data_IF_524209234757
#
_entry.id   IF_524209234757
#
_cell.length_a   1.000
_cell.length_b   1.000
_cell.length_c   1.000
_cell.angle_alpha   90.00
_cell.angle_beta   90.00
_cell.angle_gamma   90.00
#
_symmetry.space_group_name_H-M   'P 1'
#
loop_
_entity.id
_entity.type
_entity.pdbx_description
1 polymer ?
#
# COMPACT_ATOMS: atom_id res chain seq x y z
N UNK A 1 27.93 -0.36 -9.91
CA UNK A 1 28.49 1.42 -10.24
C UNK A 1 27.84 2.34 -8.90
N UNK A 2 28.36 2.65 -7.89
CA UNK A 2 27.99 3.87 -6.79
C UNK A 2 27.63 5.12 -7.43
N UNK A 3 26.06 5.42 -7.06
CA UNK A 3 25.80 6.69 -7.41
C UNK A 3 24.20 7.17 -7.27
N UNK A 4 23.37 8.02 -7.71
CA UNK A 4 22.11 8.09 -7.75
C UNK A 4 21.65 7.60 -9.39
N UNK A 5 20.65 6.96 -9.46
CA UNK A 5 20.17 6.52 -10.64
C UNK A 5 18.64 6.72 -10.47
N UNK A 6 18.48 7.34 -12.15
CA UNK A 6 16.64 8.08 -12.10
C UNK A 6 16.51 6.80 -13.45
N UNK A 7 15.23 7.04 -13.37
CA UNK A 7 14.29 6.87 -14.79
C UNK A 7 14.92 7.99 -15.84
N UNK A 8 14.93 7.69 -17.10
CA UNK A 8 15.12 8.61 -18.55
C UNK A 8 14.58 8.44 -19.48
N UNK A 9 13.38 8.71 -19.94
CA UNK A 9 12.65 8.10 -20.92
C UNK A 9 12.75 6.43 -21.43
N UNK A 10 12.08 6.38 -19.86
CA UNK A 10 12.04 4.49 -19.70
C UNK A 10 13.26 3.51 -19.30
N UNK A 11 14.21 4.40 -19.03
CA UNK A 11 16.07 3.79 -18.79
C UNK A 11 16.07 4.17 -17.73
N UNK A 12 17.21 3.02 -16.85
CA UNK A 12 17.36 3.32 -15.46
C UNK A 12 18.89 3.61 -16.40
N UNK A 13 19.06 4.65 -15.85
CA UNK A 13 20.92 5.39 -15.83
C UNK A 13 21.42 6.05 -14.76
N UNK A 14 22.62 5.61 -14.71
CA UNK A 14 23.22 6.66 -13.50
C UNK A 14 22.79 8.44 -14.27
N UNK A 15 22.73 8.90 -13.05
CA UNK A 15 22.36 10.63 -13.28
C UNK A 15 23.25 11.18 -12.32
N UNK A 16 24.03 11.00 -10.99
CA UNK A 16 24.73 12.12 -10.17
C UNK A 16 25.06 10.71 -9.52
N UNK A 17 26.68 11.47 -8.70
CA UNK A 17 27.12 10.90 -7.62
C UNK A 17 26.56 11.67 -6.57
N UNK A 18 26.59 10.83 -5.32
CA UNK A 18 26.24 10.87 -4.11
C UNK A 18 26.58 12.11 -3.34
N UNK A 19 25.98 13.16 -3.19
CA UNK A 19 26.22 14.35 -2.57
C UNK A 19 26.87 13.75 -1.42
N UNK A 20 28.08 14.49 -0.61
CA UNK A 20 28.64 14.57 0.85
C UNK A 20 27.79 15.15 1.93
N UNK A 21 26.71 15.59 2.06
CA UNK A 21 25.85 16.11 2.90
C UNK A 21 24.59 15.50 2.77
N UNK A 22 24.50 14.32 2.34
CA UNK A 22 23.58 13.66 2.30
C UNK A 22 23.06 13.15 3.43
N UNK A 23 22.06 13.05 3.99
CA UNK A 23 21.19 12.78 5.36
C UNK A 23 21.24 11.62 5.64
N UNK A 24 22.03 11.15 6.73
CA UNK A 24 21.72 9.42 7.43
C UNK A 24 20.85 9.77 7.90
N UNK A 25 19.97 8.05 7.93
CA UNK A 25 18.96 7.75 8.57
C UNK A 25 19.02 5.93 8.94
N UNK A 26 18.89 5.35 9.68
CA UNK A 26 18.11 3.61 10.18
C UNK A 26 17.43 3.38 8.66
N UNK A 27 16.94 4.24 8.37
CA UNK A 27 15.55 3.73 7.51
C UNK A 27 14.80 4.62 6.40
N UNK A 28 14.70 4.57 5.65
CA UNK A 28 13.95 5.94 4.97
C UNK A 28 12.50 5.03 3.86
N UNK A 29 11.47 5.01 4.18
CA UNK A 29 9.66 4.96 3.53
C UNK A 29 9.95 6.03 2.69
N UNK A 30 9.30 5.04 1.38
CA UNK A 30 9.13 6.28 0.21
C UNK A 30 7.59 5.91 0.32
N UNK A 31 6.93 6.71 0.36
CA UNK A 31 5.03 6.79 0.27
C UNK A 31 4.61 6.60 2.05
N UNK A 32 3.88 7.55 2.37
CA UNK A 32 3.01 7.20 3.61
C UNK A 32 1.79 7.28 3.53
N UNK A 33 1.65 6.63 2.45
CA UNK A 33 -0.01 5.17 2.24
C UNK A 33 -0.32 4.65 3.39
N UNK A 34 -1.38 3.90 3.55
CA UNK A 34 -1.27 3.12 4.36
C UNK A 34 -0.67 2.02 4.07
N UNK A 35 0.12 1.37 3.96
CA UNK A 35 1.16 0.06 4.45
C UNK A 35 2.40 1.43 4.94
N UNK A 36 2.62 2.68 3.85
CA UNK A 36 3.84 2.90 4.38
C UNK A 36 4.07 4.24 5.88
N UNK A 37 3.27 4.49 6.26
CA UNK A 37 2.73 5.23 7.52
C UNK A 37 2.94 4.14 8.84
N UNK A 38 2.09 3.29 8.57
CA UNK A 38 2.33 1.44 9.60
C UNK A 38 4.00 1.45 9.60
N UNK A 39 4.46 1.01 8.16
CA UNK A 39 5.71 0.89 8.21
C UNK A 39 6.78 2.01 9.25
N UNK A 40 6.36 2.98 8.79
CA UNK A 40 7.40 4.08 9.61
C UNK A 40 6.95 4.27 11.49
N UNK A 41 5.72 3.93 11.29
CA UNK A 41 5.67 3.85 13.16
C UNK A 41 6.07 2.51 13.54
N UNK A 42 6.11 1.39 13.13
CA UNK A 42 6.82 0.42 13.32
C UNK A 42 8.11 0.45 13.72
N UNK A 43 8.84 1.07 12.43
CA UNK A 43 10.52 1.67 12.96
C UNK A 43 10.85 2.34 13.79
N UNK A 44 10.16 3.60 14.53
CA UNK A 44 9.74 4.91 14.83
C UNK A 44 9.97 3.98 16.54
N UNK A 45 8.84 2.88 16.85
CA UNK A 45 8.66 1.95 17.83
C UNK A 45 9.52 1.50 17.98
N UNK A 46 10.83 1.21 17.66
CA UNK A 46 11.67 0.59 17.40
C UNK A 46 12.72 1.24 17.66
N UNK A 47 12.91 2.86 17.79
CA UNK A 47 13.97 3.50 17.69
C UNK A 47 15.06 3.79 17.07
N UNK A 48 14.38 3.55 15.43
CA UNK A 48 14.82 3.39 14.58
C UNK A 48 14.50 5.14 14.02
N UNK A 49 15.63 5.95 13.76
CA UNK A 49 16.03 7.57 13.04
C UNK A 49 15.37 7.04 11.55
N UNK A 50 14.14 7.66 11.32
CA UNK A 50 13.14 7.20 9.83
C UNK A 50 12.63 8.50 9.19
N UNK A 51 13.49 8.70 8.03
CA UNK A 51 12.39 9.61 7.52
C UNK A 51 11.54 8.95 6.39
N UNK A 52 10.59 9.47 6.47
CA UNK A 52 9.18 9.56 5.73
C UNK A 52 8.95 10.15 4.35
N UNK A 53 9.09 9.69 2.68
CA UNK A 53 8.92 10.56 2.15
C UNK A 53 7.39 10.37 1.12
N UNK A 54 6.84 11.76 1.33
CA UNK A 54 4.89 11.46 1.06
C UNK A 54 5.30 12.58 -0.03
N UNK A 55 4.61 12.67 -1.14
CA UNK A 55 4.15 13.54 -1.82
C UNK A 55 2.83 13.87 -1.31
N UNK A 56 1.71 13.81 -0.53
CA UNK A 56 0.85 14.30 -0.31
C UNK A 56 1.44 15.34 1.02
N UNK A 57 0.15 15.82 1.37
CA UNK A 57 0.02 16.62 2.75
C UNK A 57 -0.51 15.70 3.63
N UNK A 58 -0.41 14.75 4.20
CA UNK A 58 -1.35 13.68 4.85
C UNK A 58 -0.32 12.22 4.76
N UNK A 59 -0.70 11.54 5.89
CA UNK A 59 -0.22 10.46 5.62
C UNK A 59 -1.79 8.99 5.68
N UNK A 60 -1.66 8.04 5.42
CA UNK A 60 -2.81 6.69 5.77
C UNK A 60 -2.86 6.53 4.53
N UNK A 61 -2.76 7.42 3.12
CA UNK A 61 -3.25 7.25 1.79
C UNK A 61 -4.51 6.84 1.66
N UNK A 62 -4.84 5.85 1.31
CA UNK A 62 -6.88 5.73 0.68
C UNK A 62 -7.73 5.42 1.72
N UNK A 63 -7.11 5.02 2.48
CA UNK A 63 -7.49 5.38 4.59
C UNK A 63 -7.22 6.97 4.90
N UNK A 64 -7.14 7.99 4.30
CA UNK A 64 -6.94 9.18 4.99
C UNK A 64 -7.58 9.85 3.65
N UNK A 65 -6.30 10.46 2.79
CA UNK A 65 -6.23 11.27 1.29
C UNK A 65 -7.81 10.53 0.85
N UNK A 66 -7.38 9.46 0.32
CA UNK A 66 -8.43 8.76 -0.62
C UNK A 66 -10.00 8.18 0.00
N UNK A 67 -10.54 8.73 0.91
CA UNK A 67 -11.67 8.74 1.39
C UNK A 67 -12.36 7.35 2.02
N UNK A 68 -11.58 6.24 1.78
CA UNK A 68 -11.88 5.14 2.20
C UNK A 68 -11.75 4.80 3.24
N UNK A 69 -13.22 5.21 4.55
CA UNK A 69 -13.18 5.22 6.06
C UNK A 69 -13.87 4.21 6.20
N UNK A 70 -13.83 3.18 5.59
CA UNK A 70 -14.70 1.76 5.95
C UNK A 70 -13.70 0.61 5.62
N UNK A 71 -13.58 -0.60 6.36
CA UNK A 71 -13.19 -1.28 6.46
C UNK A 71 -13.68 -2.56 5.94
N UNK A 72 -13.39 -3.21 4.91
CA UNK A 72 -14.29 -4.49 4.33
C UNK A 72 -14.26 -5.63 4.79
N UNK A 73 -12.67 -6.36 4.14
CA UNK A 73 -11.91 -7.30 4.55
C UNK A 73 -10.93 -7.36 5.41
N UNK A 74 -10.14 -8.04 6.17
CA UNK A 74 -9.01 -8.68 6.00
C UNK A 74 -9.05 -9.05 7.80
N UNK A 75 -7.77 -8.86 8.44
CA UNK A 75 -7.47 -10.12 9.38
C UNK A 75 -7.58 -8.56 10.77
N UNK A 76 -7.68 -8.73 11.60
CA UNK A 76 -7.91 -7.60 12.93
C UNK A 76 -6.39 -7.68 13.82
N UNK A 77 -5.93 -7.51 14.41
CA UNK A 77 -4.70 -6.82 15.59
C UNK A 77 -3.74 -6.27 14.90
N UNK A 78 -2.81 -5.73 15.34
CA UNK A 78 -1.73 -4.95 14.94
C UNK A 78 -2.10 -3.64 15.21
N UNK A 79 -0.91 -2.96 14.64
CA UNK A 79 -0.61 -1.72 15.17
C UNK A 79 -2.19 -0.42 14.33
N UNK A 80 -2.48 -1.11 13.39
CA UNK A 80 -3.55 0.10 12.62
C UNK A 80 -4.99 0.21 13.63
N UNK A 81 -4.90 -1.19 14.27
CA UNK A 81 -6.24 -1.39 15.77
C UNK A 81 -6.12 -0.04 16.44
N UNK A 82 -5.01 -0.14 17.07
CA UNK A 82 -4.31 1.18 17.92
C UNK A 82 -4.42 2.44 17.53
N UNK A 83 -4.22 2.44 16.62
CA UNK A 83 -4.51 3.76 16.14
C UNK A 83 -6.05 4.60 15.61
N UNK A 84 -6.62 3.46 15.48
CA UNK A 84 -8.01 3.84 14.87
C UNK A 84 -8.76 3.90 16.14
N UNK A 85 -8.21 2.91 17.52
CA UNK A 85 -8.93 3.33 18.52
C UNK A 85 -8.44 4.50 19.13
N UNK A 86 -7.47 5.24 18.86
CA UNK A 86 -6.99 6.51 19.91
C UNK A 86 -7.72 7.56 18.81
N UNK A 87 -7.72 6.98 17.68
CA UNK A 87 -8.78 8.35 16.48
C UNK A 87 -10.12 7.97 16.51
N UNK A 88 -10.34 7.50 17.35
CA UNK A 88 -12.24 7.45 17.24
C UNK A 88 -12.11 7.59 19.34
N UNK A 89 -10.90 7.79 19.95
CA UNK A 89 -11.00 8.37 21.18
C UNK A 89 -10.83 9.79 21.61
N UNK A 90 -10.12 10.13 19.69
CA UNK A 90 -10.03 11.64 20.08
C UNK A 90 -11.69 11.85 19.06
N UNK A 91 -12.63 11.78 19.26
CA UNK A 91 -14.00 11.92 18.04
C UNK A 91 -14.21 12.91 18.73
N UNK A 92 -15.25 14.36 18.38
CA UNK A 92 -15.78 15.19 19.28
C UNK A 92 -17.32 14.91 19.81
N UNK A 93 -18.00 15.00 20.89
CA UNK A 93 -18.72 14.66 21.41
C UNK A 93 -20.11 15.11 20.19
N UNK A 94 -20.84 13.93 19.99
CA UNK A 94 -21.73 14.30 19.27
C UNK A 94 -21.35 13.65 17.56
N UNK A 95 -20.00 13.22 17.14
CA UNK A 95 -19.74 12.83 15.89
C UNK A 95 -20.22 11.48 16.14
N UNK A 96 -20.64 10.91 15.09
CA UNK A 96 -20.58 9.35 14.71
C UNK A 96 -20.16 9.31 12.82
N UNK A 97 -19.58 7.95 13.12
CA UNK A 97 -18.86 6.91 11.33
C UNK A 97 -20.26 6.63 11.39
N UNK A 98 -20.92 6.74 10.09
CA UNK A 98 -22.12 6.32 9.53
C UNK A 98 -21.56 4.20 9.16
N UNK A 99 -20.91 4.07 9.46
CA UNK A 99 -20.69 2.67 8.71
C UNK A 99 -20.31 2.08 10.64
N UNK A 100 -20.15 0.49 10.99
CA UNK A 100 -20.10 0.02 11.91
C UNK A 100 -17.94 0.16 12.15
N UNK A 101 -17.84 -0.72 10.97
CA UNK A 101 -16.39 -0.28 11.07
C UNK A 101 -15.45 0.63 10.25
N UNK A 102 -16.33 1.68 10.28
CA UNK A 102 -15.61 2.92 9.65
C UNK A 102 -15.32 4.03 11.00
N UNK A 103 -14.22 4.36 10.56
CA UNK A 103 -13.20 5.50 11.29
C UNK A 103 -13.08 7.13 10.73
N UNK A 104 -12.82 7.91 10.91
CA UNK A 104 -12.35 9.33 10.60
C UNK A 104 -10.90 9.79 9.93
N UNK A 105 -11.20 9.97 8.84
CA UNK A 105 -9.65 9.89 8.03
C UNK A 105 -8.94 11.07 8.65
N UNK A 106 -9.42 11.95 8.94
CA UNK A 106 -8.40 13.54 9.31
C UNK A 106 -8.35 13.02 10.71
N UNK A 107 -8.85 12.55 11.71
CA UNK A 107 -8.21 11.85 13.46
C UNK A 107 -7.35 10.85 12.62
N UNK A 108 -7.35 10.13 12.02
CA UNK A 108 -6.02 8.96 11.87
C UNK A 108 -5.72 9.59 10.91
N UNK A 109 -5.31 10.19 10.40
CA UNK A 109 -4.14 11.12 9.59
C UNK A 109 -3.70 12.02 10.83
N UNK A 110 -4.38 12.94 11.68
CA UNK A 110 -3.12 13.62 12.78
C UNK A 110 -2.71 12.77 13.93
N UNK A 111 -3.37 11.23 14.35
CA UNK A 111 -3.05 9.99 15.33
C UNK A 111 -1.92 9.85 14.43
N UNK A 112 -1.56 9.31 13.00
CA UNK A 112 -0.15 8.72 12.64
C UNK A 112 0.76 9.89 12.39
N UNK A 113 0.34 11.06 12.50
CA UNK A 113 1.78 11.92 12.44
C UNK A 113 2.29 12.22 13.80
N UNK A 114 1.48 12.47 14.90
CA UNK A 114 1.53 12.55 16.13
C UNK A 114 2.39 11.26 16.61
N UNK A 115 2.04 10.67 16.20
CA UNK A 115 2.71 9.10 16.82
C UNK A 115 4.27 9.28 16.42
N UNK A 116 4.20 9.28 14.98
CA UNK A 116 5.18 8.96 14.06
C UNK A 116 6.86 10.06 14.86
N UNK A 117 5.95 11.23 14.54
CA UNK A 117 6.78 12.71 14.96
C UNK A 117 7.15 12.36 16.47
N UNK A 118 5.88 11.70 17.29
CA UNK A 118 6.54 11.95 18.87
C UNK A 118 7.43 11.14 19.25
N UNK A 119 7.25 9.63 18.44
CA UNK A 119 8.94 8.83 18.61
C UNK A 119 10.06 9.03 17.71
N UNK A 120 10.61 10.41 17.24
CA UNK A 120 11.33 10.81 16.46
C UNK A 120 11.23 10.70 15.15
N UNK A 121 9.92 10.30 14.25
CA UNK A 121 10.70 10.01 12.59
C UNK A 121 10.36 11.66 11.88
N UNK A 122 11.01 11.51 11.17
CA UNK A 122 10.56 12.64 10.12
C UNK A 122 10.13 12.36 9.24
N UNK A 123 8.59 13.34 9.02
CA UNK A 123 8.14 13.18 7.35
C UNK A 123 8.51 14.41 7.05
N UNK A 124 8.76 14.10 5.17
CA UNK A 124 9.00 15.48 4.30
C UNK A 124 7.83 14.88 3.58
N UNK A 125 6.31 15.95 3.86
CA UNK A 125 5.61 16.40 2.88
C UNK A 125 5.33 16.87 1.74
N UNK A 126 4.62 17.07 0.71
CA UNK A 126 5.05 17.42 -0.94
C UNK A 126 6.32 16.38 -1.29
N UNK A 127 6.73 15.86 -1.30
CA UNK A 127 8.18 15.19 -1.36
C UNK A 127 8.16 14.23 -2.47
N UNK A 128 8.73 14.99 -3.70
CA UNK A 128 8.50 13.42 -4.42
C UNK A 128 9.99 12.41 -5.02
N UNK A 129 9.45 11.05 -5.01
CA UNK A 129 11.07 10.21 -5.33
C UNK A 129 11.57 10.66 -6.67
N UNK A 130 12.40 10.93 -6.48
CA UNK A 130 13.31 11.66 -8.24
C UNK A 130 14.67 10.47 -8.58
N UNK A 131 15.07 9.69 -7.69
CA UNK A 131 15.93 8.96 -7.85
C UNK A 131 16.20 7.74 -7.17
N UNK A 132 17.41 6.95 -6.71
CA UNK A 132 17.61 5.79 -5.76
C UNK A 132 19.24 5.53 -5.97
N UNK A 133 19.63 5.65 -4.74
CA UNK A 133 21.34 5.56 -4.41
C UNK A 133 21.63 4.23 -4.61
N UNK A 134 22.43 3.65 -5.13
CA UNK A 134 22.47 2.50 -5.35
C UNK A 134 24.36 2.15 -5.25
N UNK A 135 24.86 0.98 -5.26
CA UNK A 135 25.64 0.39 -5.11
C UNK A 135 25.68 -1.23 -5.70
N UNK A 136 25.98 -1.35 -7.15
CA UNK A 136 25.48 -2.29 -7.55
C UNK A 136 23.84 -3.02 -7.59
N UNK A 137 23.83 -3.65 -6.69
CA UNK A 137 22.11 -4.08 -6.74
C UNK A 137 21.87 -4.16 -4.94
N UNK A 138 22.59 -2.93 -4.66
CA UNK A 138 22.50 -2.74 -2.97
C UNK A 138 21.97 -1.13 -3.16
N UNK A 139 20.76 -1.22 -2.62
CA UNK A 139 19.83 0.27 -2.52
C UNK A 139 20.35 1.00 -1.33
N UNK A 140 20.82 1.82 -1.34
CA UNK A 140 22.05 2.87 -0.33
C UNK A 140 21.29 3.97 0.39
N UNK A 141 19.86 4.28 -0.31
CA UNK A 141 19.14 5.62 0.11
C UNK A 141 18.52 6.03 -1.10
N UNK A 142 17.66 7.63 -1.15
CA UNK A 142 16.96 8.13 -1.96
C UNK A 142 17.02 9.41 -2.31
N UNK A 143 16.92 9.71 -3.40
CA UNK A 143 16.67 11.27 -3.77
C UNK A 143 15.79 11.52 -4.01
N UNK A 144 15.34 12.50 -3.32
CA UNK A 144 13.72 13.05 -3.19
C UNK A 144 13.78 14.66 -4.04
N UNK A 145 12.69 15.37 -4.64
CA UNK A 145 12.00 16.94 -4.49
C UNK A 145 11.51 17.32 -3.23
N UNK A 146 11.41 17.93 -3.19
CA UNK A 146 10.89 18.73 -2.23
C UNK A 146 10.22 20.36 -1.77
N UNK A 147 9.84 20.79 -3.10
CA UNK A 147 9.78 22.72 -3.28
C UNK A 147 10.31 22.59 -4.42
N UNK A 148 11.41 23.15 -4.58
CA UNK A 148 12.52 23.58 -5.40
C UNK A 148 13.99 22.94 -5.02
N UNK A 149 14.13 22.36 -4.17
CA UNK A 149 14.67 21.52 -3.38
C UNK A 149 15.02 19.87 -3.68
N UNK A 150 16.39 19.54 -4.36
CA UNK A 150 16.89 18.41 -4.83
C UNK A 150 17.38 17.53 -2.82
N UNK A 151 17.39 17.06 -2.18
CA UNK A 151 17.80 16.01 -0.94
C UNK A 151 17.93 15.06 -1.15
N UNK A 152 19.12 14.09 -0.59
CA UNK A 152 19.16 12.71 -0.17
C UNK A 152 19.12 12.36 0.73
N UNK A 153 18.34 11.34 0.87
CA UNK A 153 18.37 10.29 1.89
C UNK A 153 19.17 8.95 1.94
N UNK A 154 20.73 8.67 3.10
CA UNK A 154 20.99 7.33 2.88
C UNK A 154 20.37 6.48 4.00
N UNK A 155 20.29 4.91 3.71
CA UNK A 155 19.93 4.54 4.83
C UNK A 155 20.16 3.08 4.38
N UNK A 156 20.53 2.31 5.88
CA UNK A 156 20.68 0.62 5.16
C UNK A 156 19.58 -0.29 4.80
N UNK A 157 18.42 0.20 5.14
CA UNK A 157 16.71 -0.02 4.51
C UNK A 157 16.41 0.99 4.06
N UNK A 158 15.78 0.75 3.22
CA UNK A 158 14.94 1.49 2.23
C UNK A 158 13.81 0.56 2.17
N UNK A 159 12.54 1.11 2.17
CA UNK A 159 11.12 0.55 2.20
C UNK A 159 9.94 1.46 1.29
N UNK A 160 10.06 0.51 -0.16
CA UNK A 160 9.14 0.96 -1.51
C UNK A 160 7.56 0.76 -0.72
N UNK A 161 6.73 1.79 -0.39
CA UNK A 161 5.93 1.72 0.05
C UNK A 161 4.47 2.82 -0.72
N UNK A 162 5.79 3.20 -2.35
CA UNK A 162 4.83 4.18 -3.12
C UNK A 162 3.41 3.47 -3.72
N UNK A 163 3.07 2.57 -3.14
CA UNK A 163 2.21 1.58 -4.00
C UNK A 163 1.76 1.32 -5.46
N UNK A 164 2.68 1.68 -6.15
CA UNK A 164 3.04 1.51 -7.61
C UNK A 164 4.01 0.92 -7.84
N UNK A 165 5.03 1.45 -7.10
CA UNK A 165 6.79 0.18 -7.34
C UNK A 165 7.21 1.04 -7.56
N UNK A 166 7.34 2.36 -7.79
CA UNK A 166 8.26 3.35 -8.57
C UNK A 166 9.47 3.33 -7.97
N UNK A 167 9.73 3.06 -6.64
CA UNK A 167 11.20 3.25 -6.25
C UNK A 167 11.91 1.69 -6.51
N UNK A 168 11.67 0.38 -6.47
CA UNK A 168 11.52 -0.52 -6.68
C UNK A 168 12.18 -0.25 -8.64
N UNK A 169 10.85 -0.06 -9.38
CA UNK A 169 11.23 0.30 -11.06
C UNK A 169 12.93 0.98 -11.09
N UNK A 170 12.91 1.79 -10.19
CA UNK A 170 14.48 3.10 -10.62
C UNK A 170 15.46 2.13 -9.83
N UNK A 171 15.23 1.23 -9.04
CA UNK A 171 16.48 0.51 -8.44
C UNK A 171 16.49 -0.73 -9.13
N UNK A 172 15.81 -0.87 -10.64
CA UNK A 172 15.52 -2.15 -11.20
C UNK A 172 15.25 -3.52 -10.84
N UNK A 173 14.66 -3.39 -10.15
CA UNK A 173 13.40 -4.81 -9.83
C UNK A 173 12.64 -5.27 -10.68
N UNK A 174 12.44 -6.66 -10.75
CA UNK A 174 11.97 -7.06 -11.96
C UNK A 174 10.31 -7.27 -11.46
N UNK A 175 9.50 -6.97 -12.18
CA UNK A 175 7.85 -6.92 -11.79
C UNK A 175 6.78 -7.14 -12.69
N UNK A 176 6.01 -7.29 -12.08
CA UNK A 176 4.74 -7.72 -13.45
C UNK A 176 3.58 -6.81 -13.45
N UNK A 177 2.96 -6.28 -14.26
CA UNK A 177 2.22 -5.15 -14.60
C UNK A 177 1.19 -5.74 -15.31
N UNK A 178 -0.47 -5.87 -14.82
CA UNK A 178 -1.74 -6.32 -15.07
C UNK A 178 -1.54 -7.53 -15.64
N UNK A 179 -2.14 -8.45 -15.57
CA UNK A 179 -2.89 -9.61 -16.59
C UNK A 179 -1.69 -9.91 -17.46
N UNK A 180 -1.25 -11.08 -17.87
CA UNK A 180 -0.41 -11.54 -19.42
C UNK A 180 -1.02 -11.64 -20.48
N UNK A 181 -1.93 -11.78 -20.68
CA UNK A 181 -2.84 -11.10 -21.87
C UNK A 181 -2.91 -10.08 -22.45
N UNK A 182 -3.11 -8.59 -21.58
CA UNK A 182 -3.33 -7.64 -22.35
C UNK A 182 -2.68 -6.59 -21.12
N UNK A 183 -2.03 -6.70 -20.43
CA UNK A 183 -1.11 -5.73 -19.55
C UNK A 183 -2.15 -4.84 -18.75
N UNK A 184 -3.66 -5.33 -18.67
CA UNK A 184 -4.71 -4.31 -18.21
C UNK A 184 -4.67 -4.80 -16.56
N UNK A 185 -4.30 -3.58 -15.40
CA UNK A 185 -4.73 -3.67 -14.18
C UNK A 185 -6.03 -3.92 -13.86
N UNK A 186 -6.37 -4.36 -12.66
CA UNK A 186 -7.47 -3.61 -11.90
C UNK A 186 -7.99 -2.32 -12.27
N UNK A 187 -8.82 -2.50 -12.24
CA UNK A 187 -9.83 -0.62 -12.71
C UNK A 187 -9.66 0.02 -11.73
N UNK A 188 -9.14 1.24 -11.53
CA UNK A 188 -9.29 2.15 -10.90
C UNK A 188 -10.56 2.80 -10.05
N UNK A 189 -10.55 3.31 -9.69
CA UNK A 189 -11.70 3.73 -8.40
C UNK A 189 -12.09 5.47 -8.28
N UNK A 190 -12.95 5.55 -7.63
CA UNK A 190 -12.83 6.80 -6.88
C UNK A 190 -14.16 7.27 -5.69
N UNK A 191 -14.06 8.05 -4.75
CA UNK A 191 -14.82 8.57 -4.11
C UNK A 191 -15.78 9.43 -4.32
N UNK A 192 -17.07 9.63 -4.53
CA UNK A 192 -17.79 10.34 -4.43
C UNK A 192 -18.56 10.65 -3.02
N UNK A 193 -18.54 12.25 -2.75
CA UNK A 193 -19.14 12.52 -1.49
C UNK A 193 -20.39 12.97 -1.60
N UNK A 194 -21.63 12.60 -1.02
CA UNK A 194 -22.99 13.57 -1.26
C UNK A 194 -23.41 14.02 0.40
N UNK A 195 -24.42 15.02 0.06
CA UNK A 195 -25.39 15.29 0.89
C UNK A 195 -26.74 14.45 0.70
N UNK A 196 -27.07 13.74 1.77
CA UNK A 196 -28.52 12.97 1.22
C UNK A 196 -29.00 14.11 2.22
N UNK A 197 -29.95 14.28 1.42
CA UNK A 197 -30.82 15.63 1.73
C UNK A 197 -32.08 15.52 3.02
N UNK A 198 -32.80 14.22 2.77
CA UNK A 198 -33.78 13.79 4.14
C UNK A 198 -33.01 13.79 5.40
N UNK A 199 -31.60 13.12 5.41
CA UNK A 199 -30.93 13.45 6.85
C UNK A 199 -30.12 14.08 7.28
N UNK A 200 -29.62 14.96 5.98
CA UNK A 200 -28.57 16.10 6.01
C UNK A 200 -27.35 15.57 6.52
N UNK A 201 -26.81 14.23 6.29
CA UNK A 201 -26.08 13.69 6.66
C UNK A 201 -24.71 13.46 4.98
N UNK A 202 -23.69 12.93 5.31
CA UNK A 202 -22.70 12.60 4.28
C UNK A 202 -23.18 11.43 3.69
N UNK A 203 -22.94 10.92 2.55
CA UNK A 203 -22.76 9.86 2.09
C UNK A 203 -21.28 9.72 1.33
N UNK A 204 -21.05 8.33 1.17
CA UNK A 204 -19.76 7.94 0.30
C UNK A 204 -19.82 7.00 -0.67
N UNK A 205 -19.99 7.55 -1.62
CA UNK A 205 -19.70 6.36 -2.97
C UNK A 205 -18.90 5.87 -3.79
N UNK A 206 -18.08 4.83 -3.94
CA UNK A 206 -17.26 4.13 -4.56
C UNK A 206 -18.00 3.18 -6.19
N UNK A 207 -16.75 3.63 -7.06
CA UNK A 207 -16.94 3.57 -8.48
C UNK A 207 -15.94 3.40 -9.07
N UNK A 208 -16.27 2.24 -9.83
CA UNK A 208 -15.54 2.03 -11.19
C UNK A 208 -15.10 2.94 -12.17
N UNK A 209 -13.98 3.59 -12.61
CA UNK A 209 -13.64 4.84 -13.44
C UNK A 209 -13.28 4.30 -14.54
N UNK A 210 -13.00 3.11 -14.78
CA UNK A 210 -11.83 2.29 -16.01
C UNK A 210 -10.60 1.93 -15.48
N UNK A 211 -9.68 1.87 -16.43
CA UNK A 211 -7.99 1.55 -16.52
C UNK A 211 -7.01 2.72 -16.73
N UNK A 212 -6.20 2.04 -16.17
CA UNK A 212 -4.81 3.57 -16.08
C UNK A 212 -3.79 2.54 -15.95
N UNK A 213 -3.01 2.76 -16.53
CA UNK A 213 -1.31 2.51 -16.65
C UNK A 213 -0.46 3.59 -15.61
N UNK A 214 -0.20 2.46 -14.28
CA UNK A 214 0.16 3.47 -13.45
C UNK A 214 1.96 4.12 -13.80
N UNK A 215 1.97 3.63 -15.23
CA UNK A 215 3.69 3.58 -15.76
C UNK A 215 3.46 4.98 -16.61
N UNK A 216 2.35 5.25 -17.12
CA UNK A 216 2.38 6.09 -18.13
C UNK A 216 1.40 7.53 -17.70
N UNK A 217 2.25 8.64 -17.18
CA UNK A 217 2.06 9.58 -16.79
C UNK A 217 0.52 10.46 -17.25
N UNK A 218 0.29 10.21 -19.07
CA UNK A 218 -0.41 11.31 -19.50
C UNK A 218 -1.95 10.37 -19.33
N UNK A 219 -1.88 8.92 -19.09
CA UNK A 219 -3.43 8.34 -18.81
C UNK A 219 -3.58 8.80 -17.52
N UNK A 220 -2.90 8.89 -16.32
CA UNK A 220 -3.08 9.28 -15.19
C UNK A 220 -3.69 10.51 -15.13
N UNK A 221 -3.50 11.72 -15.91
CA UNK A 221 -3.98 13.11 -15.83
C UNK A 221 -5.07 12.85 -16.54
N UNK A 222 -5.43 12.58 -17.86
CA UNK A 222 -6.50 11.71 -17.82
C UNK A 222 -7.64 11.21 -17.11
N UNK A 223 -7.45 9.75 -16.65
CA UNK A 223 -8.10 9.04 -15.50
C UNK A 223 -8.37 10.22 -14.37
N UNK A 224 -8.07 11.17 -13.82
CA UNK A 224 -8.65 12.15 -13.12
C UNK A 224 -9.63 12.76 -13.52
N UNK A 225 -9.60 13.55 -14.84
CA UNK A 225 -10.81 14.04 -15.38
C UNK A 225 -11.62 12.79 -15.50
N UNK A 226 -11.67 11.89 -16.21
CA UNK A 226 -12.36 10.86 -16.19
C UNK A 226 -13.76 10.35 -15.24
N UNK A 227 -12.44 10.40 -14.33
CA UNK A 227 -13.24 10.25 -12.59
C UNK A 227 -14.14 11.14 -12.26
N UNK A 228 -13.64 12.34 -12.35
CA UNK A 228 -14.76 13.38 -12.09
C UNK A 228 -16.18 13.76 -12.87
N UNK A 229 -15.70 13.30 -14.46
CA UNK A 229 -17.09 13.27 -15.27
C UNK A 229 -17.67 12.04 -14.99
N UNK A 230 -17.15 10.34 -14.55
CA UNK A 230 -18.06 9.57 -14.29
C UNK A 230 -19.37 9.70 -13.33
N UNK A 231 -18.43 10.48 -12.01
CA UNK A 231 -19.24 10.82 -10.78
C UNK A 231 -19.97 11.57 -10.41
N UNK A 232 -19.56 12.51 -11.57
CA UNK A 232 -20.79 13.86 -12.05
C UNK A 232 -22.10 13.47 -12.81
N UNK A 233 -21.69 13.38 -13.50
CA UNK A 233 -22.73 12.88 -14.79
C UNK A 233 -23.48 11.36 -14.42
N UNK A 234 -22.89 10.23 -14.91
CA UNK A 234 -23.81 9.13 -14.48
C UNK A 234 -24.26 8.46 -13.49
N UNK A 235 -23.63 9.16 -12.50
CA UNK A 235 -24.22 9.00 -11.31
C UNK A 235 -25.75 9.64 -10.20
N UNK A 236 -25.95 11.18 -10.99
CA UNK A 236 -26.88 12.16 -10.87
C UNK A 236 -28.17 11.65 -11.14
N UNK A 237 -28.29 10.73 -12.48
CA UNK A 237 -29.84 10.22 -12.70
C UNK A 237 -30.54 9.60 -12.06
N UNK A 238 -29.48 8.59 -10.90
CA UNK A 238 -30.20 7.74 -9.86
C UNK A 238 -29.97 8.18 -8.97
N UNK A 239 -29.86 9.14 -8.53
CA UNK A 239 -29.84 9.70 -7.01
C UNK A 239 -30.21 10.87 -6.78
N UNK A 240 -31.85 10.36 -6.71
CA UNK A 240 -33.07 11.45 -5.86
C UNK A 240 -32.79 11.37 -4.66
N UNK A 241 -32.40 12.98 -4.53
CA UNK A 241 -32.58 13.47 -2.86
C UNK A 241 -31.03 13.50 -2.69
N UNK A 242 -30.13 13.41 -3.23
CA UNK A 242 -28.53 13.55 -3.06
C UNK A 242 -28.19 14.44 -3.61
N UNK A 243 -27.43 15.35 -3.13
CA UNK A 243 -26.69 16.82 -3.56
C UNK A 243 -24.70 16.28 -3.73
N UNK A 244 -24.73 16.41 -4.72
CA UNK A 244 -22.66 16.05 -4.95
C UNK A 244 -22.19 17.38 -4.01
N UNK A 245 -21.71 17.00 -3.54
CA UNK A 245 -20.66 17.98 -2.25
C UNK A 245 -19.34 17.69 -2.64
N UNK A 246 -18.87 16.89 -2.93
CA UNK A 246 -17.09 16.56 -3.59
C UNK A 246 -17.11 15.25 -4.23
N UNK A 247 -15.75 15.41 -5.03
CA UNK A 247 -15.26 13.99 -5.72
C UNK A 247 -13.40 14.49 -5.29
N UNK A 248 -13.23 13.13 -4.52
CA UNK A 248 -11.66 13.15 -4.30
C UNK A 248 -10.76 13.35 -5.82
N UNK A 249 -9.95 14.15 -5.44
CA UNK A 249 -9.00 14.41 -6.42
C UNK A 249 -8.01 13.46 -6.63
N UNK A 250 -7.83 12.34 -5.05
CA UNK A 250 -7.22 11.01 -5.43
C UNK A 250 -7.77 10.16 -5.69
N UNK A 251 -7.38 9.14 -6.49
CA UNK A 251 -7.72 7.93 -7.72
C UNK A 251 -7.43 6.75 -6.46
N UNK A 252 -8.31 6.03 -6.53
CA UNK A 252 -7.89 4.46 -5.65
C UNK A 252 -7.14 3.55 -6.81
N UNK A 253 -5.99 3.56 -7.09
CA UNK A 253 -5.39 2.50 -8.22
C UNK A 253 -5.60 1.24 -7.50
N UNK A 254 -6.18 0.59 -7.93
CA UNK A 254 -6.11 -0.95 -7.26
C UNK A 254 -5.09 -2.31 -7.34
N UNK A 255 -4.11 -1.78 -8.64
CA UNK A 255 -2.99 -2.37 -8.70
C UNK A 255 -1.80 -1.67 -9.14
N UNK A 256 -0.91 -1.61 -9.04
CA UNK A 256 0.22 -1.14 -9.83
C UNK A 256 1.45 -2.41 -10.38
N UNK A 257 2.51 -1.99 -10.54
CA UNK A 257 3.54 -2.90 -10.67
C UNK A 257 3.46 -4.01 -9.70
N UNK A 258 3.42 -5.30 -9.72
CA UNK A 258 3.30 -6.04 -8.62
C UNK A 258 5.30 -6.84 -8.86
N UNK A 259 5.90 -6.71 -7.69
CA UNK A 259 7.52 -7.05 -7.51
C UNK A 259 7.32 -8.80 -7.89
N UNK A 260 8.37 -9.20 -8.33
CA UNK A 260 9.25 -10.25 -8.61
C UNK A 260 9.67 -10.17 -7.29
N UNK A 261 9.91 -10.69 -6.09
CA UNK A 261 10.55 -11.08 -5.16
C UNK A 261 10.52 -12.42 -4.90
N UNK A 262 11.40 -13.00 -3.47
CA UNK A 262 11.88 -14.24 -3.58
C UNK A 262 11.18 -15.57 -3.37
N UNK A 263 9.60 -15.00 -3.16
CA UNK A 263 8.76 -15.90 -3.05
C UNK A 263 7.50 -15.36 -4.08
N UNK A 264 6.63 -15.72 -4.12
CA UNK A 264 5.67 -15.11 -5.37
C UNK A 264 4.31 -16.16 -4.41
N UNK A 265 3.38 -15.42 -4.46
CA UNK A 265 2.06 -16.02 -4.06
C UNK A 265 0.98 -16.37 -5.77
N UNK A 266 0.58 -17.24 -5.98
CA UNK A 266 -0.28 -17.04 -7.15
C UNK A 266 -1.93 -17.97 -6.78
N UNK A 267 -2.51 -17.10 -7.62
CA UNK A 267 -4.04 -17.79 -7.23
C UNK A 267 -3.84 -18.96 -7.59
N UNK A 268 -3.53 -19.93 -8.93
CA UNK A 268 -3.72 -21.84 -8.64
C UNK A 268 -3.02 -22.25 -7.65
N UNK A 269 -2.30 -21.41 -6.85
CA UNK A 269 -1.64 -22.24 -5.87
C UNK A 269 -2.19 -22.61 -4.83
N UNK A 270 -3.00 -21.39 -4.47
CA UNK A 270 -4.19 -21.32 -3.22
C UNK A 270 -4.94 -22.13 -4.10
N UNK A 271 -5.96 -22.59 -5.11
CA UNK A 271 -6.80 -23.20 -5.58
C UNK A 271 -6.31 -24.78 -5.71
N UNK A 272 -4.80 -24.67 -5.66
CA UNK A 272 -4.50 -26.21 -5.37
C UNK A 272 -4.70 -26.95 -4.10
N UNK A 273 -4.59 -26.19 -3.39
CA UNK A 273 -4.65 -26.11 -1.30
C UNK A 273 -3.25 -26.13 -1.27
N UNK A 274 -2.11 -25.24 -1.81
CA UNK A 274 -0.75 -24.76 -1.60
C UNK A 274 -0.86 -23.53 -0.95
N UNK A 275 0.03 -23.83 0.09
CA UNK A 275 -0.23 -22.27 1.10
C UNK A 275 1.25 -22.33 1.54
N UNK A 276 1.37 -20.91 1.44
CA UNK A 276 3.13 -21.31 2.41
C UNK A 276 2.86 -20.95 3.69
N UNK A 277 3.89 -22.12 4.68
CA UNK A 277 3.58 -22.43 5.92
C UNK A 277 4.63 -21.94 6.76
N UNK A 278 5.71 -21.28 6.03
CA UNK A 278 7.27 -20.89 6.50
C UNK A 278 7.29 -19.54 6.72
N UNK A 279 7.57 -18.80 7.14
CA UNK A 279 8.27 -17.60 7.54
C UNK A 279 6.89 -15.94 7.42
N UNK A 280 5.74 -16.73 7.49
CA UNK A 280 4.83 -15.94 7.40
C UNK A 280 4.94 -14.58 8.41
N UNK A 281 4.49 -13.53 7.38
CA UNK A 281 4.51 -11.87 7.78
C UNK A 281 3.51 -11.47 8.48
N UNK A 282 2.49 -12.02 7.85
CA UNK A 282 0.80 -11.68 8.18
C UNK A 282 -0.05 -12.10 7.42
N UNK A 283 -0.93 -12.50 7.96
CA UNK A 283 -2.39 -13.28 7.39
C UNK A 283 -3.33 -12.18 6.64
N UNK A 284 -3.73 -12.38 5.17
CA UNK A 284 -4.75 -11.58 4.74
C UNK A 284 -5.77 -12.38 4.60
N UNK A 285 -6.78 -11.42 4.38
CA UNK A 285 -8.29 -11.89 4.38
C UNK A 285 -9.71 -11.34 3.28
N UNK A 286 -9.79 -11.45 2.72
CA UNK A 286 -10.52 -11.51 1.52
C UNK A 286 -11.40 -12.12 0.63
N UNK A 287 -12.02 -11.50 -0.17
CA UNK A 287 -13.04 -12.36 -1.40
C UNK A 287 -12.01 -12.33 -2.62
N UNK A 288 -12.26 -12.71 -3.80
CA UNK A 288 -11.58 -12.20 -5.06
C UNK A 288 -12.63 -11.12 -5.50
N UNK A 289 -11.66 -10.05 -4.81
CA UNK A 289 -12.55 -8.45 -5.07
C UNK A 289 -12.00 -8.20 -6.54
N UNK A 290 -11.70 -8.78 -7.28
CA UNK A 290 -11.14 -8.20 -8.91
C UNK A 290 -12.97 -7.33 -9.06
N UNK A 291 -12.42 -5.75 -9.49
CA UNK A 291 -13.06 -5.04 -10.40
C UNK A 291 -13.33 -5.19 -11.62
N UNK A 292 -14.62 -5.40 -12.37
CA UNK A 292 -14.37 -4.78 -13.89
C UNK A 292 -15.13 -6.32 -14.61
N UNK A 293 -16.11 -5.98 -14.93
CA UNK A 293 -16.87 -6.99 -15.70
C UNK A 293 -16.61 -7.88 -17.03
N UNK A 294 -15.41 -7.29 -17.41
CA UNK A 294 -14.26 -7.96 -18.59
C UNK A 294 -13.26 -8.33 -17.53
N UNK A 295 -13.03 -8.31 -16.34
CA UNK A 295 -11.64 -8.92 -15.82
C UNK A 295 -11.88 -10.35 -15.77
N UNK A 296 -11.54 -11.05 -16.62
CA UNK A 296 -11.94 -12.54 -16.55
C UNK A 296 -10.01 -12.52 -15.58
N UNK A 297 -9.94 -13.98 -15.00
CA UNK A 297 -8.55 -14.38 -14.80
C UNK A 297 -7.60 -14.72 -15.92
N UNK A 298 -6.35 -14.29 -15.70
CA UNK A 298 -5.38 -14.57 -16.44
C UNK A 298 -5.18 -16.59 -17.31
N UNK A 299 -5.74 -17.38 -17.09
CA UNK A 299 -5.92 -18.50 -17.08
C UNK A 299 -7.38 -19.07 -17.30
N UNK A 300 -8.06 -19.79 -18.19
CA UNK A 300 -9.41 -20.20 -18.08
C UNK A 300 -9.46 -21.29 -16.98
N UNK A 301 -9.10 -21.76 -16.53
CA UNK A 301 -9.38 -22.98 -15.24
C UNK A 301 -10.22 -22.06 -14.38
N UNK A 302 -9.35 -20.93 -14.27
CA UNK A 302 -10.02 -19.75 -12.95
C UNK A 302 -10.97 -19.18 -13.39
N UNK A 303 -11.34 -19.21 -15.26
CA UNK A 303 -11.99 -18.41 -15.70
C UNK A 303 -13.77 -19.22 -15.37
N UNK A 304 -13.35 -20.87 -15.62
CA UNK A 304 -14.49 -21.88 -15.57
C UNK A 304 -14.96 -21.95 -13.87
N UNK A 305 -13.92 -21.79 -12.97
CA UNK A 305 -13.92 -21.81 -11.77
C UNK A 305 -14.85 -20.64 -11.01
N UNK A 306 -14.95 -19.50 -12.09
CA UNK A 306 -15.42 -18.09 -10.99
C UNK A 306 -16.86 -17.83 -11.61
N UNK A 307 -17.15 -18.63 -13.05
CA UNK A 307 -18.48 -18.97 -13.57
C UNK A 307 -18.86 -19.97 -13.01
N UNK A 308 -18.44 -21.39 -12.48
CA UNK A 308 -19.13 -22.46 -11.88
C UNK A 308 -19.16 -22.34 -10.52
N UNK A 309 -18.40 -21.89 -9.58
CA UNK A 309 -18.36 -21.40 -8.25
C UNK A 309 -18.53 -20.14 -7.30
N UNK A 310 -18.92 -18.42 -8.82
CA UNK A 310 -18.86 -17.66 -8.25
C UNK A 310 -18.03 -17.06 -7.06
N UNK A 311 -16.58 -16.83 -7.25
CA UNK A 311 -16.01 -16.65 -6.80
C UNK A 311 -15.91 -15.39 -6.07
N UNK A 312 -16.94 -14.63 -6.23
CA UNK A 312 -17.46 -13.55 -5.01
C UNK A 312 -17.62 -13.91 -3.76
N UNK A 313 -17.90 -15.30 -3.79
CA UNK A 313 -18.89 -15.59 -2.82
C UNK A 313 -17.77 -16.78 -2.12
N UNK A 314 -16.61 -16.33 -2.59
CA UNK A 314 -15.31 -17.58 -1.58
C UNK A 314 -14.38 -16.63 -1.25
N UNK A 315 -14.03 -16.70 0.50
CA UNK A 315 -13.16 -15.68 0.95
C UNK A 315 -11.88 -16.64 1.12
N UNK A 316 -10.69 -15.87 0.90
CA UNK A 316 -9.46 -16.81 0.83
C UNK A 316 -8.63 -16.13 1.89
N UNK A 317 -8.14 -17.37 2.85
CA UNK A 317 -7.18 -16.91 4.13
C UNK A 317 -5.86 -17.26 3.72
N UNK A 318 -5.28 -16.37 3.34
CA UNK A 318 -3.68 -16.32 2.90
C UNK A 318 -2.64 -15.99 3.84
N UNK A 319 -1.52 -16.77 3.96
CA UNK A 319 -0.22 -16.61 4.70
C UNK A 319 0.45 -15.78 3.96
N UNK A 320 0.72 -14.75 4.38
CA UNK A 320 2.23 -13.29 3.16
C UNK A 320 3.80 -14.09 3.70
N UNK A 321 4.20 -14.99 3.38
CA UNK A 321 5.96 -14.94 3.42
C UNK A 321 6.76 -13.95 3.28
N UNK A 322 7.88 -14.09 3.77
CA UNK A 322 8.76 -12.54 4.04
C UNK A 322 9.31 -12.68 2.71
N UNK A 323 9.28 -13.32 1.74
CA UNK A 323 9.96 -13.80 0.10
C UNK A 323 8.69 -12.41 -0.38
N UNK A 324 7.96 -12.49 -0.13
CA UNK A 324 6.75 -11.77 -0.72
C UNK A 324 7.01 -10.34 -0.76
N UNK A 325 7.70 -10.02 0.26
CA UNK A 325 7.97 -8.38 0.55
C UNK A 325 9.55 -8.02 0.26
N UNK A 326 10.24 -9.27 -0.22
CA UNK A 326 11.61 -8.38 -0.57
C UNK A 326 12.46 -8.93 -2.18
N UNK A 327 12.33 -8.05 -2.81
CA UNK A 327 12.87 -7.62 -4.14
C UNK A 327 13.62 -8.88 -4.61
N UNK A 328 13.41 -9.60 -5.65
CA UNK A 328 14.91 -10.58 -5.92
C UNK A 328 15.90 -10.17 -6.40
N UNK A 329 17.39 -9.88 -6.04
CA UNK A 329 18.47 -9.85 -5.76
C UNK A 329 18.75 -8.39 -6.07
N UNK A 330 18.13 -7.82 -5.34
CA UNK A 330 18.46 -6.84 -4.85
C UNK A 330 18.63 -6.66 -3.04
N UNK A 331 19.30 -5.54 -2.74
CA UNK A 331 19.47 -5.88 -1.17
C UNK A 331 19.30 -4.34 -0.73
N UNK A 332 19.15 -4.49 0.46
CA UNK A 332 18.46 -3.08 0.99
C UNK A 332 17.57 -2.76 0.92
N UNK A 333 16.34 -3.20 0.31
CA UNK A 333 15.03 -2.98 0.05
C UNK A 333 14.04 -4.03 0.18
N UNK A 334 13.05 -3.92 0.83
CA UNK A 334 11.63 -3.92 0.73
C UNK A 334 10.42 -2.90 0.15
N UNK A 335 9.21 -4.25 0.47
CA UNK A 335 8.42 -3.54 -0.71
C UNK A 335 7.01 -3.63 0.45
N UNK A 336 5.76 -2.65 0.27
CA UNK A 336 4.78 -2.72 1.47
C UNK A 336 3.59 -2.44 1.05
N UNK A 337 2.81 -3.17 1.33
CA UNK A 337 1.72 -2.95 0.59
C UNK A 337 1.17 -3.73 -0.60
N UNK A 338 0.12 -2.81 -1.53
CA UNK A 338 -0.25 -3.57 -2.56
C UNK A 338 1.00 -4.08 -3.86
N UNK A 339 1.92 -3.64 -3.60
CA UNK A 339 3.09 -3.96 -4.72
C UNK A 339 3.89 -5.46 -4.42
N UNK A 340 3.46 -5.83 -3.49
CA UNK A 340 4.14 -7.26 -2.77
C UNK A 340 3.75 -8.15 -4.07
N UNK A 341 4.85 -9.12 -3.93
CA UNK A 341 5.01 -10.10 -4.88
C UNK A 341 4.05 -11.42 -4.97
N UNK A 342 2.62 -10.79 -6.07
CA UNK A 342 1.78 -12.13 -5.83
C UNK A 342 1.16 -11.70 -7.73
N UNK A 343 0.64 -12.42 -7.59
CA UNK A 343 0.28 -12.54 -9.37
C UNK A 343 -1.29 -11.77 -9.45
N UNK A 344 -1.45 -11.22 -10.39
CA UNK A 344 -2.74 -10.39 -10.58
C UNK A 344 -3.56 -10.72 -10.55
N UNK A 345 -3.98 -12.10 -10.22
CA UNK A 345 -5.29 -12.52 -9.78
C UNK A 345 -5.56 -12.61 -8.46
N UNK A 346 -4.42 -12.70 -7.88
CA UNK A 346 -4.06 -12.81 -6.27
C UNK A 346 -4.22 -11.28 -5.06
N UNK A 347 -3.92 -10.18 -6.12
CA UNK A 347 -3.71 -9.21 -6.36
C UNK A 347 -4.69 -8.49 -5.22
N UNK A 348 -5.53 -8.29 -5.83
CA UNK A 348 -7.38 -8.31 -5.04
C UNK A 348 -7.03 -8.96 -3.63
N UNK A 349 -6.95 -10.24 -3.15
CA UNK A 349 -6.99 -10.70 -1.75
C UNK A 349 -5.97 -10.23 -0.84
N UNK A 350 -4.69 -9.59 -1.47
CA UNK A 350 -4.04 -8.79 -0.13
C UNK A 350 -3.89 -7.56 0.24
N UNK A 351 -4.72 -6.57 -0.96
CA UNK A 351 -4.45 -5.13 -0.52
C UNK A 351 -5.60 -4.57 -0.03
N UNK A 352 -6.28 -5.40 1.08
CA UNK A 352 -7.64 -4.66 1.70
C UNK A 352 -6.49 -4.03 2.49
N UNK A 353 -7.43 -2.85 2.99
CA UNK A 353 -6.75 -1.92 3.81
C UNK A 353 -6.37 -2.28 5.34
N UNK A 354 -6.54 -3.11 5.90
CA UNK A 354 -6.81 -4.10 6.99
C UNK A 354 -5.44 -4.64 6.58
N UNK A 355 -4.70 -5.63 5.86
CA UNK A 355 -3.98 -6.58 5.33
C UNK A 355 -2.59 -5.28 4.93
N UNK A 356 -3.10 -4.35 4.24
CA UNK A 356 -1.97 -3.53 3.23
C UNK A 356 -1.07 -3.04 5.06
N UNK A 357 -2.00 -2.30 5.76
CA UNK A 357 -1.43 -1.52 6.91
C UNK A 357 -1.08 -3.35 8.08
N UNK A 358 -1.17 -4.07 7.64
CA UNK A 358 -0.22 -5.17 8.70
C UNK A 358 0.98 -5.94 7.67
N UNK A 359 0.93 -5.44 6.36
CA UNK A 359 1.97 -5.32 5.47
C UNK A 359 3.18 -4.46 5.84
N UNK A 360 2.85 -3.28 6.39
CA UNK A 360 3.21 -2.30 6.72
C UNK A 360 3.97 -2.38 7.91
N UNK A 361 3.23 -3.32 8.97
CA UNK A 361 3.47 -3.47 10.11
C UNK A 361 4.88 -4.56 10.03
N UNK A 362 4.60 -5.56 9.50
CA UNK A 362 5.53 -6.46 9.25
C UNK A 362 6.79 -5.86 8.53
N UNK A 363 6.54 -5.26 7.83
CA UNK A 363 7.89 -5.14 6.83
C UNK A 363 8.74 -3.71 7.68
N UNK A 364 7.94 -3.19 8.61
CA UNK A 364 8.70 -2.22 9.72
C UNK A 364 9.06 -2.73 10.75
N UNK A 365 8.98 -3.87 11.28
CA UNK A 365 9.78 -4.91 12.18
C UNK A 365 10.75 -5.62 11.82
N UNK A 366 10.50 -6.13 10.33
CA UNK A 366 11.42 -6.76 9.34
C UNK A 366 12.57 -5.55 9.16
N UNK A 367 12.53 -4.58 9.14
CA UNK A 367 13.57 -3.15 8.70
C UNK A 367 14.31 -3.36 9.79
N UNK A 368 13.55 -3.17 11.03
CA UNK A 368 14.59 -2.44 12.40
C UNK A 368 15.00 -3.70 13.00
N UNK A 369 14.61 -4.87 12.49
CA UNK A 369 15.37 -6.00 12.94
C UNK A 369 16.82 -5.84 12.13
N UNK A 370 16.67 -5.59 10.96
CA UNK A 370 18.20 -5.87 9.54
C UNK A 370 18.77 -4.83 10.25
N UNK A 371 18.13 -3.62 10.40
CA UNK A 371 18.99 -2.32 11.21
C UNK A 371 19.40 -2.64 12.40
N UNK A 372 19.06 -3.47 13.41
CA UNK A 372 19.72 -3.70 15.01
C UNK A 372 20.44 -4.67 14.66
N UNK A 373 20.37 -5.80 13.78
CA UNK A 373 21.12 -6.56 13.91
C UNK A 373 22.33 -6.54 12.83
N UNK A 374 22.64 -5.53 11.68
CA UNK A 374 23.20 -5.08 11.04
C UNK A 374 23.69 -6.07 9.81
N UNK A 375 22.49 -6.55 9.26
CA UNK A 375 22.06 -7.60 9.06
C UNK A 375 21.33 -7.27 7.52
N UNK A 376 21.67 -7.88 6.10
CA UNK A 376 20.73 -7.68 5.00
C UNK A 376 18.95 -8.19 5.71
N UNK A 377 18.29 -7.74 4.99
CA UNK A 377 16.94 -8.13 5.57
C UNK A 377 16.17 -9.71 4.66
N UNK A 378 16.46 -10.18 4.28
CA UNK A 378 17.18 -11.63 4.10
C UNK A 378 17.43 -12.62 5.07
N UNK A 379 18.14 -11.74 5.95
CA UNK A 379 19.74 -12.59 6.91
C UNK A 379 18.71 -12.17 8.38
N UNK A 380 17.83 -11.84 8.58
CA UNK A 380 16.86 -11.71 9.43
C UNK A 380 16.35 -13.30 10.46
N UNK A 381 16.78 -13.22 11.57
CA UNK A 381 16.31 -14.15 12.17
C UNK A 381 14.85 -14.67 12.66
N UNK A 382 14.02 -14.96 11.61
CA UNK A 382 12.58 -15.07 11.38
C UNK A 382 11.88 -15.03 12.73
N UNK A 383 12.64 -16.16 13.79
CA UNK A 383 11.91 -16.52 14.93
C UNK A 383 12.00 -15.35 16.14
N UNK A 384 13.04 -14.07 15.74
CA UNK A 384 12.73 -13.19 16.66
C UNK A 384 11.85 -12.26 15.74
N UNK A 385 11.65 -12.07 14.38
CA UNK A 385 10.77 -11.41 13.82
C UNK A 385 9.26 -11.66 13.76
N UNK A 386 9.16 -13.10 14.03
CA UNK A 386 7.87 -14.05 14.22
C UNK A 386 7.49 -13.82 15.98
N UNK A 387 7.95 -13.51 16.69
CA UNK A 387 8.11 -13.15 18.24
C UNK A 387 7.37 -11.72 18.30
N UNK A 388 7.63 -10.93 17.74
CA UNK A 388 7.37 -9.64 17.26
C UNK A 388 6.44 -9.65 16.97
N UNK A 389 6.14 -9.90 15.72
CA UNK A 389 4.81 -9.97 15.01
C UNK A 389 3.57 -10.54 15.87
N UNK A 390 3.92 -11.15 16.57
CA UNK A 390 2.99 -12.37 17.45
C UNK A 390 2.62 -11.16 18.73
N UNK A 391 3.34 -10.63 19.37
CA UNK A 391 3.78 -9.64 20.65
C UNK A 391 2.70 -8.41 20.16
N UNK A 392 2.71 -7.90 19.08
CA UNK A 392 2.25 -6.94 17.98
C UNK A 392 0.75 -6.74 17.80
N UNK A 393 0.56 -8.28 17.80
CA UNK A 393 -0.87 -8.29 17.26
C UNK A 393 -0.88 -8.93 15.37
N UNK A 394 0.28 -8.40 15.28
CA UNK A 394 0.45 -8.51 13.57
C UNK A 394 0.12 -9.65 12.58
N UNK A 395 0.76 -11.05 13.83
CA UNK A 395 0.60 -12.14 13.47
C UNK A 395 0.05 -12.92 14.06
N UNK A 396 -1.50 -12.84 13.57
CA UNK A 396 -2.85 -13.58 14.53
C UNK A 396 -3.58 -14.48 13.41
N UNK A 397 -3.45 -15.50 13.80
CA UNK A 397 -4.35 -17.03 13.14
C UNK A 397 -5.87 -16.68 13.28
N UNK A 398 -6.66 -16.70 12.37
CA UNK A 398 -8.22 -17.03 12.27
C UNK A 398 -8.60 -15.42 13.25
N UNK A 399 -8.03 -14.52 12.73
CA UNK A 399 -8.90 -13.30 13.40
C UNK A 399 -9.74 -12.57 11.99
N UNK A 400 -10.07 -13.67 10.98
CA UNK A 400 -10.74 -12.82 9.70
C UNK A 400 -12.13 -12.08 10.37
N UNK A 401 -12.75 -10.70 9.23
CA UNK A 401 -13.44 -10.36 9.62
C UNK A 401 -13.79 -9.78 7.80
N UNK A 402 -15.07 -10.13 7.69
CA UNK A 402 -16.03 -9.75 6.72
C UNK A 402 -16.46 -8.33 6.78
N UNK A 403 -17.41 -8.11 5.25
CA UNK A 403 -17.60 -7.00 5.11
C UNK A 403 -18.95 -6.66 6.00
N UNK A 404 -20.04 -7.61 6.53
CA UNK A 404 -20.67 -7.60 7.54
C UNK A 404 -20.76 -8.09 8.86
N UNK A 405 -19.44 -8.18 9.15
CA UNK A 405 -18.79 -8.29 10.48
C UNK A 405 -18.46 -7.14 11.55
#
# INVERSE_FOLDING_TARGET
MRGIYRLMNDERRLAAEIPQNAREYDAVVVGGGTAGAIAALALSMEECRVLVVERLNCLGGMGTAGRIENYYFGCRGGLYEQIDAEAKGSEPLGYTVSYPNGYNCELKERVLEEKIRGLGGEIAYGADLTGVIMDGNTVLGVEYIQGAQLHCACAPVVIDATAEGYLCQIAGAEYTLGRDLDQKVQPFGNVRIDLVEESMTGSHSYTDCGYVSPIVPEQYSQAILSAARFSTYLLDDYRIGRRLLGITPYIGMREGMLIQGEERLRLQDVVNGVSPKEKILFYAYSNADNHGKDMAFENHPQQDWMIACSLWGLNFSLGVPMGCVIPRGIHGLLAAGRLISVDHDLASCVRMERDAQKCGEAVGYLAALAVKDRVDVRDVDYEKLEKKLRASGCLTEKNHVGFMD
#
